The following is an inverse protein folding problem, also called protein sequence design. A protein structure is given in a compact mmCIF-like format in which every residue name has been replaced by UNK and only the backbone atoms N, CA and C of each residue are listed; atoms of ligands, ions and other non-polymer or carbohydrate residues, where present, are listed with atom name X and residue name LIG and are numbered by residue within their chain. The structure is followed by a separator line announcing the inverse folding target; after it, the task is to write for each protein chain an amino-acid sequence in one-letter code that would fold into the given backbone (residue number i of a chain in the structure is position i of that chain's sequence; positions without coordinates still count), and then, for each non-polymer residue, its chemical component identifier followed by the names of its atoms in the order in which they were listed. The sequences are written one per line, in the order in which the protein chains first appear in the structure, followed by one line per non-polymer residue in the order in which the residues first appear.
data_IF_408874458807
#
_entry.id   IF_408874458807
#
_cell.length_a   1.000
_cell.length_b   1.000
_cell.length_c   1.000
_cell.angle_alpha   90.00
_cell.angle_beta   90.00
_cell.angle_gamma   90.00
#
_symmetry.space_group_name_H-M   'P 1'
#
loop_
_entity.id
_entity.type
_entity.pdbx_description
1 polymer ?
#
# COMPACT_ATOMS: atom_id res chain seq x y z
N UNK A 1 18.26 50.39 -20.08
CA UNK A 1 17.38 49.26 -19.34
C UNK A 1 16.31 49.12 -19.60
N UNK A 2 15.74 49.53 -20.54
CA UNK A 2 13.95 48.78 -21.12
C UNK A 2 14.41 47.06 -21.59
N UNK A 3 15.45 46.69 -22.36
CA UNK A 3 15.44 45.60 -23.16
C UNK A 3 15.89 44.92 -22.21
N UNK A 4 16.95 45.36 -20.91
CA UNK A 4 17.18 44.40 -19.65
C UNK A 4 15.65 43.31 -19.04
N UNK A 5 14.45 44.54 -18.75
CA UNK A 5 13.62 43.99 -18.56
C UNK A 5 12.32 43.00 -18.79
N UNK A 6 13.08 43.44 -20.59
CA UNK A 6 11.87 42.39 -21.56
C UNK A 6 12.25 40.39 -21.43
N UNK A 7 14.06 40.44 -20.89
CA UNK A 7 14.68 39.28 -20.95
C UNK A 7 14.22 38.76 -20.00
N UNK A 8 14.01 39.57 -18.88
CA UNK A 8 13.91 39.18 -17.16
C UNK A 8 12.56 38.49 -16.77
N UNK A 9 11.76 39.31 -17.51
CA UNK A 9 9.93 38.99 -17.98
C UNK A 9 9.88 38.11 -18.72
N UNK A 10 10.49 37.14 -19.42
CA UNK A 10 10.64 36.05 -20.40
C UNK A 10 10.76 35.34 -19.41
N UNK A 11 12.60 34.92 -19.23
CA UNK A 11 12.69 33.86 -18.06
C UNK A 11 11.61 33.46 -16.61
N UNK A 12 11.30 34.22 -16.53
CA UNK A 12 10.15 34.31 -15.66
C UNK A 12 9.02 34.01 -15.71
N UNK A 13 8.53 34.00 -17.41
CA UNK A 13 7.68 33.55 -18.18
C UNK A 13 8.04 32.16 -17.86
N UNK A 14 8.72 31.49 -18.67
CA UNK A 14 9.54 30.29 -19.14
C UNK A 14 9.70 29.43 -17.98
N UNK A 15 10.16 30.39 -16.94
CA UNK A 15 10.03 29.50 -15.12
C UNK A 15 9.00 29.09 -14.76
N UNK A 16 7.80 29.62 -15.32
CA UNK A 16 6.63 29.62 -14.42
C UNK A 16 5.85 27.97 -15.04
N UNK A 17 6.10 27.77 -16.74
CA UNK A 17 5.37 26.65 -17.33
C UNK A 17 5.98 25.65 -17.36
N UNK A 18 7.26 25.05 -16.23
CA UNK A 18 7.74 23.91 -16.14
C UNK A 18 6.86 23.72 -15.00
N UNK A 19 5.45 23.13 -15.90
CA UNK A 19 4.92 22.61 -14.29
C UNK A 19 5.55 21.35 -13.75
N UNK A 20 5.33 21.29 -12.45
CA UNK A 20 5.89 20.75 -11.13
C UNK A 20 4.81 19.87 -11.55
N UNK A 21 4.89 18.81 -12.40
CA UNK A 21 4.22 17.42 -11.96
C UNK A 21 3.65 17.20 -10.61
N UNK A 22 2.33 17.70 -10.11
CA UNK A 22 1.86 17.27 -9.17
C UNK A 22 2.19 15.94 -8.20
N UNK A 23 3.66 16.71 -7.27
CA UNK A 23 4.35 15.01 -6.78
C UNK A 23 3.57 14.98 -5.52
N UNK A 24 2.70 15.23 -5.67
CA UNK A 24 1.63 15.01 -3.87
C UNK A 24 0.74 13.76 -4.41
N UNK A 25 0.90 13.57 -6.01
CA UNK A 25 -0.50 12.56 -6.44
C UNK A 25 0.02 11.10 -6.11
N UNK A 26 -1.03 10.42 -5.38
CA UNK A 26 -1.03 9.19 -4.88
C UNK A 26 -2.07 8.24 -5.98
N UNK A 27 -0.98 7.24 -6.31
CA UNK A 27 -1.59 6.38 -7.28
C UNK A 27 -2.58 5.46 -6.68
N UNK A 28 -3.56 5.30 -7.25
CA UNK A 28 -4.45 3.90 -6.81
C UNK A 28 -3.85 2.94 -6.77
N UNK A 29 -4.27 1.81 -5.65
CA UNK A 29 -3.47 0.57 -5.62
C UNK A 29 -4.48 -0.23 -5.95
N UNK A 30 -4.96 -1.19 -7.03
CA UNK A 30 -5.76 -1.82 -7.83
C UNK A 30 -6.43 -2.82 -7.13
N UNK A 31 -5.05 -3.53 -6.08
CA UNK A 31 -5.72 -4.94 -5.32
C UNK A 31 -6.85 -4.40 -4.13
N UNK A 32 -6.40 -3.43 -4.00
CA UNK A 32 -7.17 -3.16 -3.00
C UNK A 32 -9.17 -3.17 -3.74
N UNK A 33 -9.34 -3.36 -4.89
CA UNK A 33 -10.89 -3.20 -5.81
C UNK A 33 -10.63 -4.77 -6.44
N UNK A 34 -9.89 -5.76 -5.96
CA UNK A 34 -10.01 -7.29 -6.36
C UNK A 34 -11.77 -7.60 -6.65
N UNK A 35 -12.20 -8.06 -7.61
CA UNK A 35 -13.06 -8.61 -8.54
C UNK A 35 -13.97 -7.61 -8.42
N UNK A 36 -13.71 -6.19 -8.75
CA UNK A 36 -14.24 -4.39 -9.06
C UNK A 36 -13.91 -3.95 -9.87
N UNK A 37 -14.61 -2.92 -10.37
CA UNK A 37 -14.15 -2.55 -11.86
C UNK A 37 -14.14 -1.13 -11.43
N UNK A 38 -12.90 -0.64 -11.68
CA UNK A 38 -12.69 1.42 -11.07
C UNK A 38 -12.43 1.87 -12.05
N UNK A 39 -12.83 3.06 -12.01
CA UNK A 39 -12.54 3.96 -13.20
C UNK A 39 -11.76 5.27 -13.00
N UNK A 40 -10.54 5.08 -13.18
CA UNK A 40 -9.55 6.91 -13.32
C UNK A 40 -9.27 7.19 -14.74
N UNK A 41 -9.53 8.62 -14.36
CA UNK A 41 -9.47 9.56 -15.66
C UNK A 41 -10.37 9.27 -17.13
N UNK A 42 -9.78 8.35 -18.22
CA UNK A 42 -10.26 8.07 -19.25
C UNK A 42 -10.13 6.39 -19.68
N UNK A 43 -9.74 5.73 -18.28
CA UNK A 43 -9.39 3.95 -18.10
C UNK A 43 -10.26 3.41 -17.30
N UNK A 44 -10.82 2.50 -17.37
CA UNK A 44 -11.20 1.41 -16.22
C UNK A 44 -10.66 -0.20 -16.18
N UNK A 45 -10.51 -0.36 -15.11
CA UNK A 45 -9.88 -1.02 -14.59
C UNK A 45 -10.28 -2.56 -13.95
N UNK A 46 -9.58 -3.41 -14.69
CA UNK A 46 -10.54 -4.70 -13.93
C UNK A 46 -9.38 -5.74 -13.52
N UNK A 47 -9.57 -6.09 -12.33
CA UNK A 47 -9.16 -7.01 -11.60
C UNK A 47 -9.26 -8.76 -11.15
N UNK A 48 -9.78 -9.49 -12.13
CA UNK A 48 -10.23 -10.84 -12.17
C UNK A 48 -9.05 -12.17 -11.74
N UNK A 49 -9.13 -12.57 -11.30
CA UNK A 49 -8.94 -13.96 -11.38
C UNK A 49 -7.09 -13.48 -11.37
N UNK A 50 -6.12 -13.76 -12.64
CA UNK A 50 -4.60 -13.46 -12.74
C UNK A 50 -4.86 -12.76 -13.95
N UNK A 51 -5.59 -12.13 -14.25
CA UNK A 51 -5.50 -11.40 -15.48
C UNK A 51 -5.53 -9.85 -14.88
N UNK A 52 -4.83 -8.45 -15.15
CA UNK A 52 -5.51 -7.50 -14.85
C UNK A 52 -5.59 -6.97 -16.02
N UNK A 53 -6.81 -5.91 -16.38
CA UNK A 53 -6.90 -5.82 -17.81
C UNK A 53 -7.62 -4.39 -17.90
N UNK A 54 -6.91 -3.48 -18.61
CA UNK A 54 -7.17 -2.01 -18.67
C UNK A 54 -8.09 -1.74 -20.17
N UNK A 55 -9.31 -1.20 -19.92
CA UNK A 55 -9.93 -0.55 -21.19
C UNK A 55 -10.02 0.59 -20.99
N UNK A 56 -11.00 1.15 -21.99
CA UNK A 56 -11.32 2.11 -22.27
C UNK A 56 -12.25 2.75 -21.61
N UNK A 57 -12.68 4.14 -20.99
CA UNK A 57 -13.63 5.15 -19.94
C UNK A 57 -14.59 4.13 -20.38
N UNK A 58 -15.40 3.45 -21.75
CA UNK A 58 -16.59 2.90 -21.88
C UNK A 58 -16.40 1.57 -21.37
N UNK A 59 -15.48 0.62 -20.99
CA UNK A 59 -15.27 -0.38 -20.28
C UNK A 59 -15.39 -1.90 -21.55
N UNK A 60 -15.52 -1.00 -22.91
CA UNK A 60 -15.85 -1.93 -24.28
C UNK A 60 -14.56 -2.05 -24.90
N UNK A 61 -13.58 -1.43 -24.82
CA UNK A 61 -12.05 -1.61 -25.30
C UNK A 61 -10.89 -1.97 -24.61
N UNK A 62 -10.55 -3.26 -25.03
CA UNK A 62 -9.49 -3.25 -24.02
C UNK A 62 -8.19 -2.76 -24.65
N UNK A 63 -7.09 -2.01 -23.60
CA UNK A 63 -6.41 -1.48 -24.28
C UNK A 63 -4.94 -2.33 -23.46
N UNK A 64 -5.19 -2.44 -22.72
CA UNK A 64 -4.38 -3.16 -22.29
C UNK A 64 -4.42 -4.82 -21.31
N UNK A 65 -3.54 -5.97 -21.39
CA UNK A 65 -3.44 -7.40 -20.36
C UNK A 65 -2.69 -7.17 -19.80
N UNK A 66 -2.18 -7.80 -18.40
CA UNK A 66 -1.24 -8.30 -18.16
C UNK A 66 -1.19 -9.24 -16.97
N UNK A 67 -1.01 -10.58 -17.37
CA UNK A 67 -0.86 -11.92 -17.14
C UNK A 67 0.15 -11.89 -15.53
N UNK A 68 -0.81 -12.51 -14.54
CA UNK A 68 -0.08 -12.80 -13.10
C UNK A 68 0.17 -14.17 -13.55
N UNK A 69 0.67 -14.99 -14.33
CA UNK A 69 1.70 -16.02 -14.94
C UNK A 69 3.01 -15.36 -14.78
N UNK A 70 3.20 -13.96 -15.37
CA UNK A 70 4.41 -13.51 -15.02
C UNK A 70 5.14 -13.13 -13.44
N UNK A 71 4.36 -13.57 -12.36
CA UNK A 71 4.56 -13.28 -10.71
C UNK A 71 4.50 -14.07 -9.72
N UNK A 72 5.37 -14.00 -9.03
CA UNK A 72 5.63 -14.73 -7.79
C UNK A 72 4.63 -14.31 -6.65
N UNK A 73 4.44 -13.05 -6.21
CA UNK A 73 3.78 -12.28 -5.45
C UNK A 73 2.57 -11.50 -5.47
N UNK A 74 1.83 -10.98 -4.96
CA UNK A 74 0.62 -10.54 -5.16
C UNK A 74 1.13 -8.92 -5.23
N UNK A 75 0.99 -9.12 -6.94
CA UNK A 75 1.70 -7.88 -7.59
C UNK A 75 1.13 -6.55 -7.06
N UNK A 76 1.06 -5.73 -6.33
CA UNK A 76 0.46 -3.96 -6.52
C UNK A 76 0.70 -3.82 -7.89
N UNK A 77 -0.63 -3.25 -8.36
CA UNK A 77 -0.63 -2.41 -9.64
C UNK A 77 -1.19 -1.33 -9.13
N UNK A 78 -0.55 -0.15 -9.26
CA UNK A 78 -0.44 1.38 -9.26
C UNK A 78 -1.05 2.17 -10.06
N UNK A 79 -2.04 3.03 -10.33
CA UNK A 79 -2.42 3.42 -11.57
C UNK A 79 -3.19 4.85 -11.34
N UNK A 80 -2.95 5.50 -12.03
CA UNK A 80 -3.66 6.88 -12.12
C UNK A 80 -3.87 7.31 -13.72
N UNK A 81 -4.50 8.22 -14.08
CA UNK A 81 -5.06 8.38 -15.54
C UNK A 81 -4.18 8.77 -16.64
N UNK A 82 -2.74 8.03 -16.76
CA UNK A 82 -1.96 8.43 -17.35
C UNK A 82 -1.11 6.92 -17.23
N UNK A 83 -0.98 6.44 -16.15
CA UNK A 83 0.33 5.59 -16.21
C UNK A 83 -0.26 4.27 -15.37
N UNK A 84 0.40 2.96 -15.66
CA UNK A 84 0.24 2.07 -14.85
C UNK A 84 1.54 1.62 -14.37
N UNK A 85 1.80 1.17 -13.01
CA UNK A 85 2.91 0.44 -12.61
C UNK A 85 2.79 -0.70 -11.84
N UNK A 86 3.91 -1.58 -12.03
CA UNK A 86 3.66 -3.11 -11.65
C UNK A 86 5.18 -3.61 -11.46
N UNK A 87 5.72 -4.73 -10.33
CA UNK A 87 6.59 -5.34 -10.84
C UNK A 87 6.56 -6.53 -11.62
N UNK A 88 7.60 -7.35 -11.85
CA UNK A 88 7.66 -8.50 -13.43
C UNK A 88 8.94 -8.94 -12.31
N UNK A 89 8.84 -10.33 -12.13
CA UNK A 89 9.59 -11.01 -11.26
C UNK A 89 9.59 -12.56 -12.04
N UNK A 90 11.24 -12.36 -12.31
CA UNK A 90 11.43 -13.53 -12.93
C UNK A 90 12.31 -14.73 -11.41
N UNK A 91 11.64 -15.99 -11.72
CA UNK A 91 12.33 -16.26 -10.67
C UNK A 91 13.90 -16.87 -10.60
N UNK A 92 14.50 -16.54 -9.60
CA UNK A 92 15.99 -16.52 -9.30
C UNK A 92 16.94 -15.80 -10.04
N UNK A 93 15.82 -14.51 -10.44
CA UNK A 93 17.18 -13.40 -11.59
C UNK A 93 16.50 -12.32 -10.63
N UNK A 94 15.61 -12.25 -9.67
CA UNK A 94 15.13 -10.73 -9.29
C UNK A 94 13.96 -9.83 -9.96
N UNK A 95 13.57 -8.81 -9.85
CA UNK A 95 12.08 -8.21 -10.40
C UNK A 95 12.81 -6.96 -11.12
N UNK A 96 12.04 -6.35 -11.82
CA UNK A 96 11.75 -5.22 -12.57
C UNK A 96 10.50 -4.46 -12.04
N UNK A 97 10.63 -3.36 -12.13
CA UNK A 97 9.59 -2.04 -11.64
C UNK A 97 9.28 -1.79 -13.62
N UNK A 98 8.13 -1.95 -13.67
CA UNK A 98 7.60 -1.75 -14.87
C UNK A 98 7.10 -0.27 -15.51
N UNK A 99 7.08 0.88 -16.00
CA UNK A 99 6.24 1.48 -15.85
C UNK A 99 5.33 1.75 -17.67
N UNK A 100 3.76 1.70 -16.95
CA UNK A 100 3.01 1.41 -18.84
C UNK A 100 2.40 2.99 -19.01
N UNK A 101 2.74 3.94 -20.17
CA UNK A 101 1.42 4.76 -21.09
C UNK A 101 0.53 4.08 -21.51
N UNK A 102 -0.70 4.38 -20.64
CA UNK A 102 -1.88 3.99 -20.82
C UNK A 102 -2.39 4.35 -21.93
N UNK A 103 -1.92 5.33 -22.74
CA UNK A 103 -2.32 5.99 -23.65
C UNK A 103 -1.57 5.50 -25.23
N UNK A 104 -0.41 5.09 -24.98
CA UNK A 104 0.30 4.62 -26.08
C UNK A 104 0.48 3.21 -25.67
N UNK A 105 0.29 2.82 -25.06
CA UNK A 105 0.67 1.08 -24.43
C UNK A 105 2.05 0.83 -24.47
N UNK A 106 2.83 1.84 -24.40
CA UNK A 106 4.64 1.76 -24.12
C UNK A 106 4.63 1.86 -23.02
N UNK A 107 5.65 0.38 -22.73
CA UNK A 107 6.08 0.05 -21.24
C UNK A 107 7.65 0.13 -21.09
N UNK A 108 7.89 0.91 -20.03
CA UNK A 108 9.45 1.04 -19.79
C UNK A 108 9.97 0.71 -18.32
N UNK A 109 10.87 -0.40 -18.59
CA UNK A 109 11.63 -0.97 -17.25
C UNK A 109 12.36 0.05 -16.41
N UNK A 110 11.80 0.68 -15.35
CA UNK A 110 11.74 2.10 -14.41
C UNK A 110 13.02 1.75 -13.35
N UNK A 111 13.20 0.64 -13.04
CA UNK A 111 14.60 -0.22 -12.45
C UNK A 111 14.44 -1.55 -12.29
N UNK A 112 15.96 -2.14 -12.00
CA UNK A 112 16.10 -3.75 -12.34
C UNK A 112 16.88 -4.08 -11.11
N UNK A 113 16.31 -5.18 -10.05
CA UNK A 113 16.68 -5.08 -8.57
C UNK A 113 17.26 -6.59 -9.19
N UNK A 114 18.48 -7.22 -8.69
CA UNK A 114 18.96 -8.35 -8.27
C UNK A 114 18.36 -9.45 -7.49
N UNK A 115 17.29 -8.87 -6.49
CA UNK A 115 16.36 -9.91 -5.72
C UNK A 115 15.16 -9.08 -5.93
N UNK A 116 14.37 -9.56 -5.25
CA UNK A 116 12.66 -9.65 -5.32
C UNK A 116 12.03 -8.27 -4.25
N UNK A 117 11.58 -7.76 -5.23
CA UNK A 117 10.77 -6.57 -4.65
C UNK A 117 9.10 -6.36 -4.75
N UNK A 118 8.76 -6.22 -3.99
CA UNK A 118 7.27 -5.32 -3.68
C UNK A 118 7.13 -4.33 -3.75
N UNK A 119 6.09 -3.44 -5.16
CA UNK A 119 5.13 -2.54 -4.43
C UNK A 119 4.68 -1.93 -3.70
N UNK A 120 4.65 -1.08 -3.05
CA UNK A 120 4.56 -0.40 -1.63
C UNK A 120 3.41 0.97 -2.01
N UNK A 121 3.70 1.18 -3.05
CA UNK A 121 3.38 2.55 -3.75
C UNK A 121 4.18 3.27 -4.48
N UNK A 122 3.73 4.59 -5.17
CA UNK A 122 3.76 5.68 -6.13
C UNK A 122 3.47 6.96 -5.83
N UNK A 123 3.94 7.68 -5.93
CA UNK A 123 3.38 9.10 -5.15
C UNK A 123 4.33 9.84 -6.36
N UNK A 124 3.77 10.58 -7.45
CA UNK A 124 4.41 11.91 -8.17
C UNK A 124 5.38 10.57 -9.05
N UNK A 125 6.67 11.35 -8.70
CA UNK A 125 8.10 11.06 -9.68
C UNK A 125 8.66 9.63 -8.17
N UNK A 126 7.92 9.37 -7.39
CA UNK A 126 8.35 8.81 -6.36
C UNK A 126 7.98 7.68 -6.38
N UNK A 127 8.84 6.05 -6.67
CA UNK A 127 8.22 4.84 -6.06
C UNK A 127 8.74 4.16 -4.70
N UNK A 128 7.67 3.69 -4.40
CA UNK A 128 8.25 3.25 -3.14
C UNK A 128 7.61 1.37 -2.99
N UNK A 129 8.64 1.00 -2.82
CA UNK A 129 8.64 -0.80 -2.89
C UNK A 129 9.45 -1.06 -2.00
N UNK A 130 9.04 -2.82 -0.76
CA UNK A 130 10.12 -3.41 0.23
C UNK A 130 10.97 -4.34 -0.69
N UNK A 131 11.96 -4.24 -0.20
CA UNK A 131 12.91 -5.38 -0.75
C UNK A 131 13.34 -6.58 0.16
N UNK A 132 13.50 -7.70 -0.20
CA UNK A 132 13.25 -9.03 0.73
C UNK A 132 14.92 -9.06 0.63
N UNK A 133 15.38 -8.78 1.84
CA UNK A 133 17.09 -9.73 1.88
C UNK A 133 16.73 -10.70 2.78
N UNK A 134 17.66 -11.54 1.94
CA UNK A 134 18.36 -12.81 2.78
C UNK A 134 19.16 -12.69 3.55
N UNK A 135 19.57 -13.09 4.80
CA UNK A 135 20.47 -12.72 5.81
C UNK A 135 20.71 -14.17 6.35
N UNK A 136 21.75 -14.85 5.99
CA UNK A 136 21.99 -16.42 6.80
C UNK A 136 21.70 -17.35 6.70
N UNK A 137 20.74 -17.29 5.72
CA UNK A 137 19.49 -18.53 5.17
C UNK A 137 18.56 -18.38 6.68
N UNK A 138 18.02 -17.65 7.07
CA UNK A 138 16.62 -17.97 8.28
C UNK A 138 15.70 -16.90 8.35
N UNK A 139 16.09 -15.54 8.14
CA UNK A 139 14.47 -14.61 8.12
C UNK A 139 14.68 -13.70 6.96
N UNK A 140 13.96 -13.15 6.53
CA UNK A 140 13.65 -11.92 5.93
C UNK A 140 13.15 -10.78 6.29
N UNK A 141 14.19 -9.51 6.36
CA UNK A 141 14.26 -8.26 6.56
C UNK A 141 13.61 -7.32 5.59
N UNK A 142 11.97 -7.26 5.57
CA UNK A 142 12.06 -6.15 4.24
C UNK A 142 12.66 -4.72 4.68
N UNK A 143 13.22 -4.41 3.38
CA UNK A 143 13.36 -2.86 4.00
C UNK A 143 12.50 -1.85 2.88
N UNK A 144 11.90 -1.14 3.54
CA UNK A 144 11.05 -0.15 2.99
C UNK A 144 12.02 1.19 1.89
N UNK A 145 11.95 0.99 0.73
CA UNK A 145 13.13 2.33 0.03
C UNK A 145 12.07 3.07 -0.73
N UNK A 146 12.54 4.10 -1.26
CA UNK A 146 12.02 4.94 -2.50
C UNK A 146 13.29 5.15 -2.99
N UNK A 147 12.65 5.43 -4.79
CA UNK A 147 13.23 5.17 -5.65
C UNK A 147 12.71 6.36 -6.91
N UNK A 148 13.46 7.64 -6.97
CA UNK A 148 12.78 8.48 -7.79
C UNK A 148 13.29 8.68 -9.03
N UNK A 149 12.37 8.77 -10.04
CA UNK A 149 12.39 8.33 -10.95
C UNK A 149 13.22 9.24 -12.06
N UNK A 150 13.07 10.65 -11.89
CA UNK A 150 13.96 11.82 -12.51
C UNK A 150 15.08 12.29 -11.97
N UNK A 151 15.57 11.88 -10.78
CA UNK A 151 17.06 12.17 -10.29
C UNK A 151 17.31 10.50 -10.13
N UNK A 152 17.06 9.97 -10.03
CA UNK A 152 17.73 8.26 -9.95
C UNK A 152 18.13 7.95 -8.63
N UNK A 153 17.73 9.00 -7.45
CA UNK A 153 18.03 8.59 -6.20
C UNK A 153 17.54 7.37 -5.68
N UNK A 154 17.80 6.37 -5.07
CA UNK A 154 17.56 5.43 -4.25
C UNK A 154 17.70 5.62 -2.49
N UNK A 155 17.19 5.76 -1.75
CA UNK A 155 16.95 5.63 -0.45
C UNK A 155 16.02 4.48 0.19
N UNK A 156 17.13 4.33 1.72
CA UNK A 156 16.27 3.62 2.49
C UNK A 156 15.26 4.44 3.25
N UNK A 157 14.03 4.04 3.77
CA UNK A 157 13.15 4.37 4.53
C UNK A 157 13.35 3.80 6.25
N UNK A 158 12.56 2.64 5.92
CA UNK A 158 12.87 2.00 7.30
C UNK A 158 13.25 0.47 7.11
N UNK A 159 13.89 -0.23 7.82
CA UNK A 159 14.11 -1.73 7.96
C UNK A 159 12.96 -2.68 9.10
N UNK A 160 13.05 -3.71 8.28
CA UNK A 160 11.85 -4.40 8.86
C UNK A 160 10.79 -3.80 8.32
N UNK A 161 9.94 -3.04 7.83
CA UNK A 161 9.05 -2.98 7.41
C UNK A 161 8.00 -3.71 6.12
N UNK A 162 6.77 -3.57 6.61
CA UNK A 162 5.52 -4.75 5.77
C UNK A 162 4.66 -4.12 5.81
N UNK A 163 3.34 -3.86 5.30
CA UNK A 163 2.49 -3.85 5.07
C UNK A 163 2.24 -2.41 4.94
N UNK A 164 2.89 -1.62 3.75
CA UNK A 164 2.97 -0.41 3.45
C UNK A 164 1.84 0.38 2.63
N UNK A 165 1.66 1.71 3.30
CA UNK A 165 0.59 2.40 3.01
C UNK A 165 0.67 3.64 2.86
N UNK A 166 0.64 4.57 1.73
CA UNK A 166 1.18 5.55 1.59
C UNK A 166 -0.44 6.44 2.05
N UNK A 167 -0.34 7.40 2.72
CA UNK A 167 -1.43 8.55 3.02
C UNK A 167 -1.12 9.97 2.62
N UNK A 168 -1.92 10.91 2.56
CA UNK A 168 -1.81 11.97 2.24
C UNK A 168 -0.23 12.77 2.76
N UNK A 169 -0.19 12.70 3.95
CA UNK A 169 1.12 13.32 4.52
C UNK A 169 2.06 12.20 5.33
N UNK A 170 1.89 11.60 5.17
CA UNK A 170 2.51 10.63 5.37
C UNK A 170 2.95 8.81 5.13
N UNK A 171 3.58 8.37 5.33
CA UNK A 171 4.06 6.78 4.82
C UNK A 171 3.65 5.97 6.13
N UNK A 172 2.83 5.34 6.03
CA UNK A 172 2.59 4.01 7.55
C UNK A 172 3.06 2.76 6.75
N UNK A 173 3.90 2.05 7.92
CA UNK A 173 4.07 0.53 7.76
C UNK A 173 3.83 0.08 9.42
N UNK A 174 4.15 -1.59 9.21
CA UNK A 174 4.16 -2.36 10.19
C UNK A 174 5.31 -2.85 10.52
N UNK A 175 6.41 -3.14 11.17
CA UNK A 175 7.21 -3.74 11.92
C UNK A 175 6.81 -5.08 11.14
N UNK A 176 7.71 -5.72 10.17
CA UNK A 176 7.88 -7.15 10.08
C UNK A 176 7.93 -7.64 11.29
N UNK A 177 7.36 -8.99 11.34
CA UNK A 177 7.92 -10.12 12.41
C UNK A 177 7.40 -11.64 11.54
N UNK A 178 8.75 -12.23 11.61
CA UNK A 178 7.62 -13.70 11.12
C UNK A 178 6.73 -14.27 12.00
N UNK A 179 6.33 -13.39 13.47
CA UNK A 179 5.80 -14.03 14.43
C UNK A 179 4.38 -13.91 14.65
N UNK A 180 3.44 -14.43 14.77
CA UNK A 180 2.09 -14.36 14.41
C UNK A 180 1.26 -13.01 15.59
N UNK A 181 2.95 -12.36 16.10
CA UNK A 181 2.56 -11.53 17.50
C UNK A 181 2.03 -10.04 16.92
N UNK A 182 1.07 -9.22 17.71
CA UNK A 182 1.03 -8.09 17.34
C UNK A 182 2.24 -7.12 17.24
N UNK A 183 2.59 -6.73 16.60
CA UNK A 183 3.79 -5.68 15.95
C UNK A 183 3.32 -4.39 16.28
N UNK A 184 4.61 -3.32 15.88
CA UNK A 184 4.43 -1.80 16.23
C UNK A 184 3.98 -1.45 14.69
N UNK A 185 3.47 -0.63 14.53
CA UNK A 185 2.84 0.83 13.84
C UNK A 185 3.62 2.01 13.63
N UNK A 186 4.24 1.75 12.44
CA UNK A 186 4.88 3.52 12.32
C UNK A 186 3.91 4.42 11.22
N UNK A 187 4.54 5.56 11.61
CA UNK A 187 4.16 6.44 10.44
C UNK A 187 5.32 7.63 9.97
N UNK A 188 5.86 7.50 8.69
CA UNK A 188 6.87 8.60 8.71
C UNK A 188 6.52 10.00 7.45
N UNK A 189 6.89 11.05 7.80
CA UNK A 189 6.54 12.11 6.75
C UNK A 189 7.62 11.71 5.76
N UNK A 190 7.14 12.76 4.21
CA UNK A 190 7.59 12.30 3.14
C UNK A 190 8.68 12.92 3.47
N UNK A 191 9.84 13.52 4.36
CA UNK A 191 11.13 13.74 4.48
C UNK A 191 11.96 12.87 4.79
N UNK A 192 10.78 11.71 5.14
CA UNK A 192 11.49 10.16 5.82
C UNK A 192 12.76 10.60 7.06
N UNK A 193 12.19 11.42 7.67
CA UNK A 193 13.16 11.66 9.02
C UNK A 193 12.10 11.09 10.12
N UNK A 194 12.62 10.77 11.07
CA UNK A 194 12.17 10.73 12.30
C UNK A 194 10.60 9.56 12.43
N UNK A 195 10.96 8.87 12.03
CA UNK A 195 9.63 7.97 12.22
C UNK A 195 8.78 7.79 13.98
N UNK A 196 7.66 7.98 13.72
CA UNK A 196 6.88 8.13 14.82
C UNK A 196 6.24 6.67 15.32
N UNK A 197 5.90 6.18 15.97
CA UNK A 197 5.50 4.96 16.82
C UNK A 197 3.82 5.49 16.96
N UNK A 198 3.17 4.73 16.14
CA UNK A 198 1.36 5.40 16.56
C UNK A 198 0.78 3.87 17.28
N UNK A 199 1.06 2.84 17.03
CA UNK A 199 0.20 1.92 17.57
C UNK A 199 1.55 0.99 17.77
N UNK A 200 1.73 0.11 19.29
CA UNK A 200 2.74 -0.69 19.99
C UNK A 200 2.28 -2.16 19.46
N UNK A 201 0.64 -2.38 19.23
CA UNK A 201 0.22 -3.94 19.66
C UNK A 201 -0.60 -4.09 18.42
N UNK A 202 -0.31 -3.39 16.80
CA UNK A 202 -1.06 -3.72 16.01
C UNK A 202 -0.88 -4.50 15.17
N UNK A 203 -1.80 -5.66 15.11
CA UNK A 203 -2.21 -6.32 13.90
C UNK A 203 -2.61 -6.50 12.93
N UNK A 204 -3.05 -5.31 12.57
CA UNK A 204 -3.60 -4.88 10.68
C UNK A 204 -3.94 -3.47 11.05
N UNK A 205 -4.09 -2.46 9.49
CA UNK A 205 -4.31 -1.13 9.60
C UNK A 205 -5.41 -0.95 8.40
N UNK A 206 -5.98 -0.13 8.46
CA UNK A 206 -6.49 0.31 6.92
C UNK A 206 -6.40 1.91 7.39
N UNK A 207 -6.04 2.63 6.04
CA UNK A 207 -6.20 4.48 5.65
C UNK A 207 -7.40 4.56 5.21
N UNK A 208 -8.26 5.14 5.72
CA UNK A 208 -9.89 5.54 5.38
C UNK A 208 -10.37 6.81 5.57
N UNK A 209 -10.44 7.64 3.85
CA UNK A 209 -10.89 8.71 4.17
C UNK A 209 -10.00 9.55 5.21
N UNK A 210 -9.08 9.52 5.05
CA UNK A 210 -7.70 10.65 6.13
C UNK A 210 -8.10 9.93 7.77
N UNK A 211 -8.51 8.81 8.16
CA UNK A 211 -8.48 8.46 9.35
C UNK A 211 -7.61 6.75 9.11
N UNK A 212 -7.20 6.80 10.42
CA UNK A 212 -6.51 5.82 10.47
C UNK A 212 -7.28 4.60 11.41
N UNK A 213 -7.54 3.45 11.13
CA UNK A 213 -8.26 2.44 11.69
C UNK A 213 -7.63 1.30 12.03
N UNK A 214 -6.79 1.11 13.19
CA UNK A 214 -6.07 0.17 13.46
C UNK A 214 -6.71 -1.15 14.50
N UNK A 215 -6.66 -2.31 14.29
CA UNK A 215 -6.60 -3.52 14.83
C UNK A 215 -5.38 -3.54 15.86
N UNK A 216 -6.13 -3.69 17.19
CA UNK A 216 -5.18 -3.80 18.45
C UNK A 216 -5.20 -5.17 18.88
N UNK A 217 -4.03 -6.18 19.40
CA UNK A 217 -4.49 -7.13 20.18
C UNK A 217 -3.52 -7.14 21.31
N UNK A 218 -4.13 -7.53 22.67
CA UNK A 218 -3.39 -7.41 23.88
C UNK A 218 -2.45 -8.91 23.89
N UNK A 219 -1.24 -8.87 24.02
CA UNK A 219 -0.16 -9.85 24.21
C UNK A 219 -1.01 -10.79 25.23
N UNK A 220 -1.12 -11.66 25.52
CA UNK A 220 -1.63 -12.56 26.24
C UNK A 220 -0.55 -13.68 27.03
N UNK A 221 0.51 -14.10 25.68
CA UNK A 221 2.05 -14.84 26.68
C UNK A 221 2.82 -14.13 26.05
N UNK A 222 3.73 -13.49 26.37
CA UNK A 222 4.61 -12.76 26.03
C UNK A 222 5.92 -13.70 25.89
N UNK A 223 5.80 -15.41 26.30
CA UNK A 223 7.00 -16.26 26.05
C UNK A 223 6.65 -16.88 25.17
N UNK A 224 5.75 -16.68 24.47
CA UNK A 224 5.32 -17.60 23.33
C UNK A 224 5.10 -16.45 21.95
N UNK A 225 5.93 -16.37 21.49
CA UNK A 225 6.11 -15.89 19.99
C UNK A 225 5.21 -15.90 19.00
N UNK A 226 4.52 -17.26 19.23
CA UNK A 226 3.71 -18.08 18.16
C UNK A 226 2.36 -18.49 18.69
N UNK A 227 2.17 -17.99 19.87
CA UNK A 227 1.28 -18.14 20.94
C UNK A 227 -0.10 -17.80 19.85
N UNK A 228 -1.10 -18.44 19.11
CA UNK A 228 -2.24 -18.00 18.59
C UNK A 228 -3.39 -17.04 18.90
N UNK A 229 -3.39 -17.46 20.76
CA UNK A 229 -3.75 -16.55 21.91
C UNK A 229 -3.46 -14.83 21.40
N UNK A 230 -2.29 -15.06 21.16
CA UNK A 230 -2.20 -13.38 21.19
C UNK A 230 -2.66 -12.89 20.26
N UNK A 231 -3.16 -13.16 19.18
CA UNK A 231 -4.29 -12.54 18.51
C UNK A 231 -5.40 -12.64 18.51
N UNK A 232 -6.22 -12.80 19.48
CA UNK A 232 -7.43 -12.79 20.03
C UNK A 232 -8.21 -11.67 20.77
N UNK A 233 -9.40 -11.48 20.77
CA UNK A 233 -9.53 -10.66 21.60
C UNK A 233 -9.38 -8.71 20.71
N UNK A 234 -9.20 -8.87 19.53
CA UNK A 234 -8.85 -7.66 18.88
C UNK A 234 -9.90 -6.59 19.14
N UNK A 235 -9.30 -5.41 19.54
CA UNK A 235 -10.23 -4.04 19.34
C UNK A 235 -9.79 -3.44 17.98
N UNK A 236 -10.87 -2.90 17.33
CA UNK A 236 -10.58 -1.86 16.42
C UNK A 236 -10.84 -0.62 16.94
N UNK A 237 -10.19 0.70 16.83
CA UNK A 237 -9.63 2.04 17.05
C UNK A 237 -9.28 2.66 15.47
N UNK A 238 -10.09 3.90 15.53
CA UNK A 238 -9.43 4.67 15.06
C UNK A 238 -9.61 5.72 15.28
N UNK A 239 -7.78 6.66 14.60
CA UNK A 239 -7.49 8.16 15.00
C UNK A 239 -7.25 9.22 13.77
N UNK A 240 -6.55 10.09 14.05
CA UNK A 240 -6.23 11.08 12.74
C UNK A 240 -5.17 10.09 12.81
N UNK A 241 -4.52 10.72 11.44
CA UNK A 241 -3.65 10.40 10.31
C UNK A 241 -2.18 10.31 11.43
N UNK A 242 -2.34 11.47 12.43
CA UNK A 242 -1.03 11.37 13.15
C UNK A 242 -1.13 10.24 14.54
N UNK A 243 -1.91 9.62 14.59
CA UNK A 243 -2.66 8.98 15.90
C UNK A 243 -3.30 9.44 16.26
N UNK A 244 -3.36 10.67 16.38
CA UNK A 244 -4.51 11.58 17.65
C UNK A 244 -5.41 11.26 17.66
N UNK A 245 -6.13 11.68 18.40
CA UNK A 245 -7.52 11.43 19.09
C UNK A 245 -8.28 10.05 18.64
N UNK A 246 -7.47 9.19 19.22
CA UNK A 246 -7.53 7.42 18.70
C UNK A 246 -8.92 7.24 20.11
N UNK A 247 -9.61 6.39 19.70
CA UNK A 247 -10.74 5.56 19.74
C UNK A 247 -11.34 4.50 19.77
N UNK A 248 -11.91 3.60 20.77
CA UNK A 248 -11.93 2.77 20.38
C UNK A 248 -13.89 2.44 19.07
N UNK A 249 -13.72 1.74 18.30
CA UNK A 249 -14.80 1.47 17.81
C UNK A 249 -15.64 0.67 17.69
N UNK A 250 -14.92 -0.75 18.36
CA UNK A 250 -15.57 -2.26 18.74
C UNK A 250 -15.10 -2.05 20.23
N UNK A 251 -15.97 -2.85 20.96
CA UNK A 251 -15.47 -4.16 21.94
C UNK A 251 -14.22 -5.01 21.61
N UNK A 252 -13.83 -5.75 22.30
CA UNK A 252 -13.20 -7.19 21.70
C UNK A 252 -13.67 -8.14 20.89
N UNK A 253 -13.23 -8.20 19.66
CA UNK A 253 -13.40 -9.02 18.93
C UNK A 253 -12.63 -10.19 19.19
N UNK A 254 -13.41 -11.44 19.67
CA UNK A 254 -12.92 -12.60 19.38
C UNK A 254 -12.31 -13.42 18.21
N UNK A 255 -11.23 -12.69 17.49
CA UNK A 255 -11.07 -13.13 16.71
C UNK A 255 -9.73 -12.25 15.61
N UNK A 256 -9.25 -12.92 14.78
CA UNK A 256 -8.34 -11.88 14.01
C UNK A 256 -8.75 -10.72 13.02
N UNK A 257 -8.91 -9.87 12.98
CA UNK A 257 -9.47 -8.36 11.91
C UNK A 257 -8.82 -8.53 10.95
N UNK A 258 -8.96 -9.25 9.65
CA UNK A 258 -8.45 -9.64 8.33
C UNK A 258 -8.81 -8.07 7.57
N UNK A 259 -9.72 -8.02 7.89
CA UNK A 259 -10.77 -6.94 6.50
C UNK A 259 -10.83 -5.76 7.38
N UNK A 260 -10.72 -4.48 6.96
CA UNK A 260 -11.03 -3.11 7.60
C UNK A 260 -11.79 -2.21 6.37
N UNK A 261 -13.24 -1.86 6.65
CA UNK A 261 -13.59 -0.92 5.36
C UNK A 261 -14.29 0.66 6.65
N UNK A 262 -14.94 1.64 5.48
CA UNK A 262 -15.27 2.83 6.61
C UNK A 262 -16.53 2.38 7.40
N UNK A 263 -17.13 0.82 6.59
CA UNK A 263 -18.50 0.87 7.27
C UNK A 263 -18.70 -0.19 8.03
N UNK A 264 -17.42 -1.20 7.91
CA UNK A 264 -18.04 -2.94 8.51
C UNK A 264 -16.63 -3.33 8.98
N UNK A 265 -15.90 -4.23 9.70
CA UNK A 265 -14.95 -5.15 9.70
C UNK A 265 -15.32 -6.71 9.12
N UNK A 266 -14.61 -7.51 8.67
CA UNK A 266 -14.46 -8.86 8.67
C UNK A 266 -13.16 -9.76 9.76
N UNK A 267 -13.88 -10.28 10.48
CA UNK A 267 -12.73 -11.02 11.20
C UNK A 267 -12.83 -12.93 11.21
N UNK A 268 -12.00 -13.52 11.42
CA UNK A 268 -11.77 -15.15 11.55
C UNK A 268 -11.46 -15.07 12.66
N UNK A 269 -12.62 -16.51 13.28
CA UNK A 269 -11.63 -16.86 14.67
C UNK A 269 -11.41 -17.93 15.00
N UNK A 270 -9.89 -17.64 15.39
CA UNK A 270 -9.23 -18.48 15.09
C UNK A 270 -9.05 -19.94 15.79
N UNK A 271 -8.78 -20.47 14.61
CA UNK A 271 -8.96 -22.34 14.77
C UNK A 271 -10.06 -22.75 14.63
N UNK A 272 -11.23 -22.11 14.08
CA UNK A 272 -12.74 -22.82 13.94
C UNK A 272 -12.84 -22.52 12.55
N UNK A 273 -12.35 -22.26 11.94
CA UNK A 273 -12.90 -21.69 10.34
C UNK A 273 -14.00 -20.86 9.88
N UNK A 274 -14.44 -20.63 11.05
CA UNK A 274 -15.29 -19.33 11.30
C UNK A 274 -15.25 -17.57 10.83
N UNK A 275 -15.99 -17.24 9.88
CA UNK A 275 -15.85 -15.96 9.44
C UNK A 275 -16.72 -15.27 9.71
N UNK A 276 -17.01 -13.90 10.44
CA UNK A 276 -17.87 -13.25 10.49
C UNK A 276 -17.70 -11.25 9.84
N UNK A 277 -18.48 -10.65 9.79
CA UNK A 277 -18.49 -9.54 9.04
C UNK A 277 -19.14 -8.70 10.57
N UNK A 278 -18.78 -7.76 10.79
CA UNK A 278 -19.21 -6.52 12.00
C UNK A 278 -20.12 -5.49 11.37
N UNK A 279 -20.98 -4.61 11.19
CA UNK A 279 -21.41 -3.41 10.69
C UNK A 279 -20.54 -2.92 11.83
N UNK A 280 -19.59 -1.37 11.97
CA UNK A 280 -19.56 -0.29 12.69
C UNK A 280 -20.46 0.10 12.87
N UNK A 281 -21.53 1.03 12.57
CA UNK A 281 -22.64 1.23 13.24
C UNK A 281 -23.37 0.76 14.06
N UNK A 282 -23.77 -0.07 13.58
CA UNK A 282 -24.92 -1.05 13.76
C UNK A 282 -24.29 -1.95 15.59
N UNK A 283 -23.60 -2.30 14.97
CA UNK A 283 -23.07 -3.33 15.57
C UNK A 283 -23.38 -4.88 15.48
N UNK A 284 -24.07 -4.95 14.44
CA UNK A 284 -25.03 -6.38 13.88
C UNK A 284 -23.32 -6.89 13.23
N UNK A 285 -23.69 -8.36 14.03
CA UNK A 285 -22.71 -9.47 13.49
C UNK A 285 -23.61 -10.35 12.69
N UNK A 286 -22.98 -11.00 11.76
CA UNK A 286 -23.18 -11.66 10.46
C UNK A 286 -22.26 -12.76 10.10
N UNK A 287 -22.72 -14.03 10.02
CA UNK A 287 -21.87 -14.97 9.15
C UNK A 287 -21.41 -14.81 8.41
N UNK A 288 -20.48 -15.01 7.86
CA UNK A 288 -19.64 -15.55 6.67
C UNK A 288 -19.58 -17.04 5.98
N UNK A 289 -19.72 -17.53 4.84
CA UNK A 289 -19.54 -18.76 4.67
C UNK A 289 -18.47 -19.12 4.11
N UNK A 290 -17.25 -17.98 3.67
CA UNK A 290 -16.16 -17.94 3.29
C UNK A 290 -15.39 -16.73 3.81
N UNK A 291 -13.90 -16.80 3.75
CA UNK A 291 -13.20 -15.38 4.18
C UNK A 291 -13.05 -14.58 3.04
N UNK A 292 -13.76 -15.06 1.63
CA UNK A 292 -13.36 -13.89 0.27
C UNK A 292 -14.94 -14.19 0.01
#
# INVERSE_FOLDING_TARGET
MKKILTVLLFVLIFSANIGFADNSQIYSNINNYKDKTITKGNFSFDYKGDVFKVYDKSGKKLVLSVNKGDFNYPDNFFVNDKYLYYTKTKQGKGSSIIQTELATKKSKEIKIFKVEVALAGVRGNEIYYTVVSQHGGEMFEPELRVFNISSKKDLSIAKNASFVELGNTKIYYMNFLMELNPTKLYAVGYNYKSPKMISKNAVNYALIGGKLYIAESKIVNPDDEFDMNNLKNETLFVCNEDGSSKKALTGAVNGYIYDITATEIRYEVIGSEKYYKMNLKTKKVEALNSKY
#
